data_IF_297025566963
#
_entry.id   IF_297025566963
#
_cell.length_a   1.000
_cell.length_b   1.000
_cell.length_c   1.000
_cell.angle_alpha   90.00
_cell.angle_beta   90.00
_cell.angle_gamma   90.00
#
_symmetry.space_group_name_H-M   'P 1'
#
loop_
_entity.id
_entity.type
_entity.pdbx_description
1 polymer ?
#
# COMPACT_ATOMS: atom_id res chain seq x y z
N UNK A 1 -0.31 20.89 6.69
CA UNK A 1 -0.29 20.45 4.51
C UNK A 1 -0.13 19.13 5.27
N UNK A 2 -0.37 18.73 4.04
CA UNK A 2 -0.17 17.26 4.43
C UNK A 2 0.46 16.19 3.49
N UNK A 3 1.13 15.31 3.82
CA UNK A 3 2.12 14.67 2.69
C UNK A 3 1.52 13.15 2.41
N UNK A 4 2.08 12.88 1.35
CA UNK A 4 1.57 11.74 -0.14
C UNK A 4 2.86 11.22 -0.22
N UNK A 5 2.34 9.76 -0.55
CA UNK A 5 3.57 9.10 -1.23
C UNK A 5 4.12 9.42 -2.48
N UNK A 6 5.22 9.50 -3.45
CA UNK A 6 5.73 9.55 -4.65
C UNK A 6 4.91 9.52 -5.81
N UNK A 7 3.88 8.62 -5.94
CA UNK A 7 2.43 8.63 -6.99
C UNK A 7 1.28 8.45 -6.35
N UNK A 8 0.08 8.62 -7.06
CA UNK A 8 -0.90 7.62 -6.59
C UNK A 8 -0.96 6.45 -7.72
N UNK A 9 -1.32 5.23 -7.07
CA UNK A 9 -1.28 3.93 -7.91
C UNK A 9 -2.33 3.55 -7.74
N UNK A 10 -2.69 3.08 -8.99
CA UNK A 10 -3.93 1.96 -9.08
C UNK A 10 -3.39 0.58 -8.76
N UNK A 11 -4.52 -0.37 -8.45
CA UNK A 11 -4.09 -1.46 -8.07
C UNK A 11 -3.01 -2.43 -8.87
N UNK A 12 -3.31 -2.18 -10.47
CA UNK A 12 -1.84 -2.90 -11.40
C UNK A 12 -0.61 -2.21 -11.14
N UNK A 13 -0.52 -0.88 -10.77
CA UNK A 13 0.72 -0.21 -10.27
C UNK A 13 1.31 -0.37 -9.41
N UNK A 14 0.40 -0.76 -8.48
CA UNK A 14 1.08 -0.82 -6.87
C UNK A 14 1.40 -2.39 -7.08
N UNK A 15 0.57 -3.56 -7.59
CA UNK A 15 0.98 -5.01 -7.85
C UNK A 15 2.83 -4.84 -8.46
N UNK A 16 2.42 -4.06 -9.60
CA UNK A 16 4.09 -4.07 -10.20
C UNK A 16 5.07 -3.48 -9.59
N UNK A 17 4.96 -2.38 -8.54
CA UNK A 17 5.91 -2.36 -7.48
C UNK A 17 6.37 -3.11 -6.38
N UNK A 18 5.37 -4.20 -5.98
CA UNK A 18 5.52 -4.94 -4.79
C UNK A 18 6.17 -5.72 -5.90
N UNK A 19 5.92 -6.58 -7.27
CA UNK A 19 5.99 -7.96 -8.08
C UNK A 19 7.99 -7.10 -8.47
N UNK A 20 8.19 -6.41 -8.57
CA UNK A 20 9.90 -5.53 -8.96
C UNK A 20 10.72 -5.78 -7.13
N UNK A 21 10.05 -5.15 -6.18
CA UNK A 21 10.49 -5.37 -5.14
C UNK A 21 11.28 -6.78 -4.52
N UNK A 22 9.81 -7.28 -4.48
CA UNK A 22 9.76 -9.11 -4.29
C UNK A 22 10.43 -10.23 -5.27
N UNK A 23 10.68 -9.43 -6.59
CA UNK A 23 11.30 -10.44 -7.63
C UNK A 23 10.62 -11.63 -7.59
N UNK A 24 9.27 -11.38 -7.59
CA UNK A 24 8.05 -12.27 -7.84
C UNK A 24 7.09 -11.87 -8.82
N UNK A 25 5.90 -12.79 -9.33
CA UNK A 25 4.71 -12.34 -10.33
C UNK A 25 3.59 -12.00 -8.91
N UNK A 26 3.57 -10.71 -9.11
CA UNK A 26 2.31 -10.13 -8.09
C UNK A 26 1.10 -9.59 -9.19
N UNK A 27 0.09 -9.97 -8.73
CA UNK A 27 -1.52 -9.38 -9.53
C UNK A 27 -1.71 -9.17 -8.79
N UNK A 28 -2.83 -8.22 -9.10
CA UNK A 28 -3.72 -6.85 -8.38
C UNK A 28 -5.05 -7.56 -9.06
N UNK A 29 -6.11 -8.17 -7.80
CA UNK A 29 -7.26 -8.75 -8.26
C UNK A 29 -8.46 -8.02 -7.00
N UNK A 30 -9.18 -6.92 -8.21
CA UNK A 30 -10.43 -6.49 -7.62
C UNK A 30 -11.30 -7.62 -7.01
N UNK A 31 -11.06 -7.49 -5.80
CA UNK A 31 -12.20 -8.62 -5.50
C UNK A 31 -13.17 -8.05 -5.28
N UNK A 32 -14.90 -9.21 -5.43
CA UNK A 32 -15.92 -8.60 -5.04
C UNK A 32 -15.93 -7.67 -3.08
N UNK A 33 -16.59 -6.99 -3.31
CA UNK A 33 -17.33 -6.10 -1.68
C UNK A 33 -16.90 -7.43 -0.98
N UNK A 34 -18.48 -7.94 -1.04
CA UNK A 34 -18.47 -8.72 0.14
C UNK A 34 -17.45 -9.77 0.34
N UNK A 35 -17.18 -10.59 -0.25
CA UNK A 35 -16.52 -11.81 0.14
C UNK A 35 -14.82 -10.76 0.46
N UNK A 36 -14.49 -9.89 0.11
CA UNK A 36 -13.72 -9.10 0.58
C UNK A 36 -13.81 -8.53 2.42
N UNK A 37 -14.76 -8.12 2.48
CA UNK A 37 -15.50 -8.09 3.88
C UNK A 37 -15.70 -9.32 4.58
N UNK A 38 -16.03 -10.49 4.02
CA UNK A 38 -16.23 -11.89 4.76
C UNK A 38 -14.90 -12.07 5.02
N UNK A 39 -14.19 -12.02 4.60
CA UNK A 39 -12.22 -12.59 5.21
C UNK A 39 -11.98 -11.32 5.84
N UNK A 40 -11.83 -10.08 5.68
CA UNK A 40 -11.76 -9.25 6.89
C UNK A 40 -12.57 -9.15 8.12
N UNK A 41 -13.83 -9.87 8.27
CA UNK A 41 -14.32 -10.04 9.66
C UNK A 41 -13.65 -11.18 9.83
N UNK A 42 -13.18 -11.79 9.08
CA UNK A 42 -12.33 -13.67 9.90
C UNK A 42 -11.14 -13.55 9.97
N UNK A 43 -10.30 -12.11 9.98
CA UNK A 43 -8.89 -12.12 10.10
C UNK A 43 -8.56 -12.02 11.61
N UNK A 44 -9.63 -11.97 12.60
CA UNK A 44 -9.64 -11.51 14.51
C UNK A 44 -9.92 -10.27 14.23
N UNK A 45 -9.77 -9.01 13.32
CA UNK A 45 -9.67 -7.74 13.90
C UNK A 45 -10.87 -7.52 14.42
N UNK A 46 -10.90 -6.28 15.35
CA UNK A 46 -12.04 -5.91 16.36
C UNK A 46 -13.33 -5.39 15.29
N UNK A 47 -14.35 -5.34 15.71
CA UNK A 47 -15.31 -5.13 15.09
C UNK A 47 -15.36 -3.93 14.36
N UNK A 48 -15.16 -3.15 15.36
CA UNK A 48 -15.33 -1.47 14.75
C UNK A 48 -14.30 -1.07 14.13
N UNK A 49 -13.03 -1.96 14.12
CA UNK A 49 -11.87 -1.91 13.07
C UNK A 49 -11.85 -2.22 11.49
N UNK A 50 -13.10 -3.61 11.85
CA UNK A 50 -13.27 -3.75 10.51
C UNK A 50 -14.81 -2.73 9.70
N UNK A 51 -15.33 -2.50 11.17
CA UNK A 51 -16.51 -1.18 10.37
C UNK A 51 -15.80 0.11 9.75
N UNK A 52 -14.52 0.14 10.39
CA UNK A 52 -14.13 1.24 9.63
C UNK A 52 -12.98 1.53 8.67
N UNK A 53 -12.44 0.14 8.41
CA UNK A 53 -11.61 -0.56 6.84
C UNK A 53 -12.30 -0.55 6.22
N UNK A 54 -13.63 -1.02 6.35
CA UNK A 54 -15.00 -1.45 5.03
C UNK A 54 -15.49 -0.26 4.50
N UNK A 55 -15.43 1.36 5.74
CA UNK A 55 -16.04 2.11 4.87
C UNK A 55 -14.85 2.79 4.27
N UNK A 56 -13.29 2.85 4.66
CA UNK A 56 -12.44 3.54 3.79
C UNK A 56 -12.78 2.48 2.38
N UNK A 57 -12.63 1.38 2.22
CA UNK A 57 -12.88 0.58 1.30
C UNK A 57 -13.54 1.09 0.22
N UNK A 58 -15.21 1.40 0.75
CA UNK A 58 -15.87 2.21 -0.38
C UNK A 58 -14.83 3.52 -0.82
N UNK A 59 -15.04 4.28 -0.05
CA UNK A 59 -14.40 5.85 -0.10
C UNK A 59 -13.28 5.88 -1.28
N UNK A 60 -12.31 5.18 -1.32
CA UNK A 60 -11.57 4.38 -2.08
C UNK A 60 -11.43 3.98 -3.48
N UNK A 61 -12.53 3.12 -3.73
CA UNK A 61 -13.37 2.77 -4.64
C UNK A 61 -14.41 3.66 -5.69
N UNK A 62 -14.77 5.04 -4.73
CA UNK A 62 -15.44 6.57 -5.17
C UNK A 62 -13.69 7.66 -5.69
N UNK A 63 -12.72 7.17 -5.66
CA UNK A 63 -11.83 7.67 -5.83
C UNK A 63 -11.51 9.37 -5.03
N UNK A 64 -12.13 8.80 -3.43
CA UNK A 64 -12.02 10.66 -3.11
C UNK A 64 -10.86 10.30 -2.34
N UNK A 65 -9.73 9.88 -2.56
CA UNK A 65 -8.77 9.26 -2.02
C UNK A 65 -7.66 9.65 -2.80
N UNK A 66 -7.71 9.80 -4.16
CA UNK A 66 -6.84 9.83 -5.01
C UNK A 66 -6.16 11.49 -5.39
N UNK A 67 -4.95 11.66 -3.95
CA UNK A 67 -4.94 13.05 -4.26
C UNK A 67 -2.79 12.39 -3.83
N UNK A 68 -2.54 13.39 -5.00
CA UNK A 68 -0.96 13.55 -4.70
C UNK A 68 -0.38 15.17 -4.38
N UNK A 69 0.94 14.81 -3.40
CA UNK A 69 1.22 16.58 -3.09
C UNK A 69 2.78 16.14 -3.04
N UNK A 70 3.64 17.24 -3.19
CA UNK A 70 5.24 17.45 -3.36
C UNK A 70 5.14 17.38 -1.67
N UNK A 71 4.59 17.38 -0.77
CA UNK A 71 5.08 18.24 0.98
C UNK A 71 6.37 17.20 1.34
N UNK A 72 6.32 16.29 0.89
CA UNK A 72 7.62 15.45 1.31
C UNK A 72 9.01 16.04 0.65
N UNK A 73 8.84 16.62 -0.64
CA UNK A 73 10.04 17.31 -1.33
C UNK A 73 10.15 18.68 -0.58
N UNK A 74 9.24 19.13 -1.11
CA UNK A 74 9.07 21.03 -0.13
C UNK A 74 10.03 21.28 1.13
N UNK A 75 9.75 20.10 2.21
CA UNK A 75 9.75 20.06 3.62
C UNK A 75 11.65 19.19 3.50
N UNK A 76 11.62 18.05 2.43
CA UNK A 76 12.68 17.35 2.87
C UNK A 76 13.82 17.75 2.12
N UNK A 77 13.64 18.12 0.57
CA UNK A 77 14.45 18.64 -0.12
C UNK A 77 14.74 17.18 -0.93
N UNK A 78 14.18 16.00 -0.65
CA UNK A 78 14.15 14.84 -1.49
C UNK A 78 12.97 14.24 -1.72
N UNK A 79 12.53 13.61 -2.92
CA UNK A 79 11.57 12.79 -3.22
C UNK A 79 10.88 12.09 -2.25
N UNK A 80 9.29 11.80 -2.29
CA UNK A 80 9.10 10.71 -1.24
C UNK A 80 9.32 9.36 -1.79
N UNK A 81 9.30 8.80 -0.83
CA UNK A 81 9.84 7.08 -1.26
C UNK A 81 9.16 6.56 -2.07
N UNK A 82 9.57 5.41 -3.07
CA UNK A 82 8.83 4.84 -3.92
C UNK A 82 8.19 3.08 -3.08
N UNK A 83 7.07 2.77 -3.28
CA UNK A 83 6.54 1.44 -2.43
C UNK A 83 7.81 0.21 -2.75
N UNK A 84 7.94 0.47 -4.12
CA UNK A 84 9.17 -0.76 -4.43
C UNK A 84 10.59 -0.41 -3.75
N UNK A 85 11.09 0.96 -3.46
CA UNK A 85 12.45 1.06 -2.68
C UNK A 85 12.07 0.56 -1.11
N UNK A 86 10.87 1.17 -0.47
CA UNK A 86 10.42 0.55 0.90
C UNK A 86 10.09 -1.00 1.15
N UNK A 87 9.91 -1.86 -0.30
CA UNK A 87 9.34 -3.18 0.17
C UNK A 87 10.62 -4.07 -0.04
N UNK A 88 12.02 -3.10 -1.07
CA UNK A 88 12.56 -3.64 -1.12
C UNK A 88 14.00 -4.16 0.17
N UNK A 89 13.74 -2.75 0.87
CA UNK A 89 14.26 -2.62 2.40
C UNK A 89 14.37 -2.86 3.39
N UNK A 90 12.62 -3.62 3.50
CA UNK A 90 12.03 -4.18 5.01
C UNK A 90 11.90 -5.43 4.38
N UNK A 91 11.61 -6.14 3.19
CA UNK A 91 10.53 -7.15 2.98
C UNK A 91 12.09 -7.36 1.73
N UNK A 92 12.93 -7.47 1.32
CA UNK A 92 13.51 -7.52 0.31
C UNK A 92 14.44 -9.07 0.82
N UNK A 93 14.80 -9.92 -0.34
CA UNK A 93 15.35 -10.90 0.02
C UNK A 93 16.65 -10.74 0.72
N UNK A 94 16.53 -11.29 2.22
CA UNK A 94 17.35 -11.36 3.76
C UNK A 94 18.65 -11.93 3.03
N UNK A 95 19.61 -10.73 2.62
CA UNK A 95 21.25 -11.45 2.35
C UNK A 95 21.31 -10.71 3.88
N UNK A 96 21.56 -12.13 4.74
CA UNK A 96 22.54 -13.02 5.85
C UNK A 96 23.11 -11.71 6.04
N UNK A 97 22.86 -10.34 7.40
CA UNK A 97 23.84 -9.73 7.72
C UNK A 97 24.35 -10.65 8.78
N UNK A 98 25.44 -11.62 8.50
CA UNK A 98 25.94 -11.61 9.96
C UNK A 98 26.44 -10.72 10.57
N UNK A 99 25.87 -11.09 11.99
CA UNK A 99 26.29 -10.43 12.90
C UNK A 99 28.28 -9.99 13.25
N UNK A 100 28.83 -9.10 13.15
CA UNK A 100 30.38 -9.50 13.65
C UNK A 100 29.64 -9.03 15.20
#
# INVERSE_FOLDING_TARGET
MRPTGAATLGLDELAAQYADALNRPITGVDVPYERWLSRLKASGVDPHVAQHIATMARLHRQDRYNRLTHTVEDLTGHPAQTVADYVREYYGPVSHRSPC
#
